data_IF_524266223822
#
_entry.id   IF_524266223822
#
_cell.length_a   1.000
_cell.length_b   1.000
_cell.length_c   1.000
_cell.angle_alpha   90.00
_cell.angle_beta   90.00
_cell.angle_gamma   90.00
#
_symmetry.space_group_name_H-M   'P 1'
#
loop_
_entity.id
_entity.type
_entity.pdbx_description
1 polymer ?
#
# COMPACT_ATOMS: atom_id res chain seq x y z
N UNK A 1 -8.93 -7.20 -3.38
CA UNK A 1 -8.01 -7.05 -2.12
C UNK A 1 -8.87 -6.74 -0.47
N UNK A 2 -7.87 -7.20 0.31
CA UNK A 2 -8.45 -7.56 1.40
C UNK A 2 -7.34 -6.63 2.33
N UNK A 3 -8.25 -6.24 4.22
CA UNK A 3 -7.17 -5.66 4.79
C UNK A 3 -6.91 -4.70 4.81
N UNK A 4 -7.64 -3.74 4.15
CA UNK A 4 -7.56 -2.14 4.50
C UNK A 4 -8.61 -1.64 4.75
N UNK A 5 -9.72 -1.79 4.65
CA UNK A 5 -11.06 -1.52 5.16
C UNK A 5 -11.20 -0.51 6.10
N UNK A 6 -10.19 -1.01 7.01
CA UNK A 6 -10.15 0.18 8.10
C UNK A 6 -9.52 1.11 8.61
N UNK A 7 -8.54 1.08 7.53
CA UNK A 7 -7.88 2.31 7.21
C UNK A 7 -9.05 3.76 6.86
N UNK A 8 -9.28 3.54 6.18
CA UNK A 8 -10.37 4.76 5.46
C UNK A 8 -11.81 4.54 5.72
N UNK A 9 -12.47 4.18 6.43
CA UNK A 9 -13.80 3.48 6.79
C UNK A 9 -14.23 5.23 7.58
N UNK A 10 -14.75 5.48 8.46
CA UNK A 10 -15.53 6.27 8.93
C UNK A 10 -14.52 7.27 9.48
N UNK A 11 -13.70 6.89 9.96
CA UNK A 11 -13.16 7.59 11.14
C UNK A 11 -11.72 8.01 10.14
N UNK A 12 -11.52 9.92 10.68
CA UNK A 12 -10.54 10.45 10.21
C UNK A 12 -9.58 10.67 11.06
N UNK A 13 -8.53 9.95 10.80
CA UNK A 13 -7.68 10.23 12.03
C UNK A 13 -6.58 11.89 11.12
N UNK A 14 -6.52 12.69 11.96
CA UNK A 14 -6.11 14.21 11.17
C UNK A 14 -4.36 13.70 10.83
N UNK A 15 -3.80 12.77 11.15
CA UNK A 15 -2.35 12.77 10.53
C UNK A 15 -2.50 12.12 9.50
N UNK A 16 -3.76 11.85 8.54
CA UNK A 16 -3.91 11.20 7.52
C UNK A 16 -4.33 11.90 6.74
N UNK A 17 -5.15 12.72 7.00
CA UNK A 17 -5.78 14.06 5.94
C UNK A 17 -5.43 13.98 4.86
N UNK A 18 -3.70 14.87 4.98
CA UNK A 18 -2.87 15.23 4.17
C UNK A 18 -2.34 14.01 2.72
N UNK A 19 -2.81 12.82 3.37
CA UNK A 19 -2.43 11.40 2.14
C UNK A 19 -3.12 10.62 1.81
N UNK A 20 -4.64 11.14 2.65
CA UNK A 20 -5.82 10.16 2.20
C UNK A 20 -5.70 9.92 0.74
N UNK A 21 -5.93 11.02 -0.21
CA UNK A 21 -6.37 11.18 -1.06
C UNK A 21 -5.44 10.40 -1.96
N UNK A 22 -4.35 10.70 -1.98
CA UNK A 22 -3.09 9.42 -2.37
C UNK A 22 -2.87 8.58 -1.51
N UNK A 23 -3.05 8.28 -0.67
CA UNK A 23 -3.23 6.28 -0.32
C UNK A 23 -4.43 5.73 -0.96
N UNK A 24 -5.81 6.64 -1.34
CA UNK A 24 -6.83 5.94 -1.86
C UNK A 24 -6.71 5.45 -3.45
N UNK A 25 -5.78 6.17 -3.99
CA UNK A 25 -4.92 5.92 -5.64
C UNK A 25 -4.39 5.07 -5.53
N UNK A 26 -3.70 4.89 -4.69
CA UNK A 26 -2.20 3.84 -4.64
C UNK A 26 -3.68 2.26 -4.42
N UNK A 27 -3.74 2.48 -3.12
CA UNK A 27 -4.73 1.38 -3.14
C UNK A 27 -5.88 0.53 -4.24
N UNK A 28 -6.42 1.97 -5.53
CA UNK A 28 -7.11 1.48 -6.03
C UNK A 28 -6.14 0.96 -7.42
N UNK A 29 -4.90 1.67 -7.12
CA UNK A 29 -4.33 1.06 -8.37
C UNK A 29 -3.62 -0.89 -8.02
N UNK A 30 -3.63 -0.93 -6.86
CA UNK A 30 -3.32 -1.94 -5.93
C UNK A 30 -4.09 -3.46 -6.00
N UNK A 31 -5.28 -2.62 -5.89
CA UNK A 31 -6.83 -3.29 -6.31
C UNK A 31 -6.67 -4.44 -7.77
N UNK A 32 -6.22 -3.17 -8.62
CA UNK A 32 -6.35 -3.13 -10.24
C UNK A 32 -5.27 -3.79 -10.55
N UNK A 33 -3.82 -4.34 -9.97
CA UNK A 33 -2.66 -4.99 -10.41
C UNK A 33 -3.63 -6.34 -11.00
N UNK A 34 -2.55 -6.72 -12.26
CA UNK A 34 -2.69 -8.02 -12.48
C UNK A 34 -1.58 -9.04 -11.94
N UNK A 35 -0.52 -7.60 -11.67
CA UNK A 35 0.60 -8.28 -11.24
C UNK A 35 1.60 -7.54 -10.63
N UNK A 36 2.65 -7.73 -10.11
CA UNK A 36 3.50 -6.80 -9.11
C UNK A 36 3.98 -6.48 -10.04
N UNK A 37 4.42 -6.43 -11.22
CA UNK A 37 5.22 -5.80 -12.44
C UNK A 37 4.27 -4.35 -12.54
N UNK A 38 3.17 -4.67 -12.69
CA UNK A 38 2.12 -3.29 -13.15
C UNK A 38 2.09 -2.21 -11.76
N UNK A 39 2.65 -2.75 -10.70
CA UNK A 39 3.41 -1.70 -9.61
C UNK A 39 4.31 -1.16 -9.31
N UNK A 40 4.88 -1.49 -10.51
CA UNK A 40 6.04 -0.87 -10.53
C UNK A 40 6.24 0.84 -11.31
N UNK A 41 4.93 0.81 -11.95
CA UNK A 41 4.41 1.91 -12.61
C UNK A 41 3.29 2.93 -11.77
N UNK A 42 3.52 3.79 -11.67
CA UNK A 42 4.55 4.99 -11.80
C UNK A 42 5.86 4.91 -11.15
N UNK A 43 7.11 5.05 -11.53
CA UNK A 43 8.09 4.99 -10.63
C UNK A 43 7.85 4.92 -9.35
N UNK A 44 7.44 6.26 -8.83
CA UNK A 44 7.29 7.09 -8.07
C UNK A 44 6.80 5.97 -6.40
N UNK A 45 6.21 4.74 -6.96
CA UNK A 45 5.46 3.46 -6.74
C UNK A 45 6.68 3.35 -5.59
N UNK A 46 7.58 2.96 -6.43
CA UNK A 46 9.24 2.70 -5.46
C UNK A 46 8.88 0.98 -4.96
N UNK A 47 8.22 0.28 -5.81
CA UNK A 47 7.69 -1.20 -5.29
C UNK A 47 9.43 -1.73 -4.52
N UNK A 48 8.90 -2.09 -3.47
CA UNK A 48 10.07 -2.91 -2.80
C UNK A 48 9.86 -4.61 -2.44
N UNK A 49 10.53 -5.02 -2.37
CA UNK A 49 9.86 -6.54 -1.76
C UNK A 49 10.76 -6.17 -0.12
N UNK A 50 9.87 -6.91 0.88
CA UNK A 50 10.76 -6.68 2.26
C UNK A 50 11.33 -7.52 2.95
N UNK A 51 11.98 -7.37 3.69
CA UNK A 51 13.30 -8.48 4.44
C UNK A 51 12.40 -8.06 6.00
N UNK A 52 13.12 -9.04 6.70
CA UNK A 52 13.22 -9.40 8.62
C UNK A 52 11.66 -9.52 8.57
N UNK A 53 10.96 -8.26 9.52
CA UNK A 53 9.57 -8.86 10.40
C UNK A 53 8.74 -8.93 9.54
N UNK A 54 9.05 -8.61 8.23
CA UNK A 54 8.27 -8.04 6.94
C UNK A 54 8.47 -9.55 5.93
N UNK A 55 9.54 -9.84 6.18
CA UNK A 55 9.57 -10.88 5.14
C UNK A 55 8.43 -11.68 4.86
N UNK A 56 8.34 -11.25 3.01
CA UNK A 56 7.27 -12.32 2.45
C UNK A 56 6.42 -11.14 1.82
N UNK A 57 6.50 -9.74 2.49
CA UNK A 57 5.30 -8.84 1.91
C UNK A 57 6.45 -8.01 0.96
N UNK A 58 5.49 -6.91 0.47
CA UNK A 58 5.93 -5.99 -0.64
C UNK A 58 5.03 -4.72 0.38
N UNK A 59 5.99 -3.49 -0.67
CA UNK A 59 5.46 -2.15 0.00
C UNK A 59 5.44 -1.28 -1.94
N UNK A 60 4.39 -0.49 -1.70
CA UNK A 60 4.91 0.79 -2.36
C UNK A 60 4.62 1.89 -1.45
N UNK A 61 5.59 2.94 -2.00
CA UNK A 61 5.16 4.50 -1.52
C UNK A 61 4.22 4.77 -1.64
N UNK A 62 3.75 5.75 -0.71
CA UNK A 62 2.74 7.04 -0.57
C UNK A 62 3.16 7.98 -0.89
N UNK A 63 4.23 8.43 -0.03
CA UNK A 63 4.69 9.70 0.51
C UNK A 63 6.07 9.50 0.69
N UNK A 64 7.18 10.54 1.30
CA UNK A 64 7.99 10.11 2.33
C UNK A 64 8.20 9.78 3.64
N UNK A 65 6.61 9.41 4.23
CA UNK A 65 6.85 9.11 5.48
C UNK A 65 5.60 7.51 5.20
N UNK A 66 5.09 7.72 4.59
CA UNK A 66 3.74 6.31 4.81
C UNK A 66 4.05 5.59 2.92
N UNK A 67 4.00 4.18 3.49
CA UNK A 67 4.02 3.05 2.28
C UNK A 67 2.80 2.21 2.60
N UNK A 68 2.44 1.81 1.97
CA UNK A 68 1.41 0.41 1.93
C UNK A 68 2.02 -0.77 1.71
N UNK A 69 2.14 -1.45 2.98
CA UNK A 69 2.62 -2.85 2.95
C UNK A 69 1.71 -3.85 2.73
N UNK A 70 1.73 -5.10 1.80
CA UNK A 70 0.87 -6.64 1.53
C UNK A 70 1.58 -7.17 0.98
N UNK A 71 0.68 -8.40 1.01
CA UNK A 71 1.43 -9.23 0.76
C UNK A 71 0.44 -10.05 -0.88
N UNK A 72 1.57 -10.43 -1.50
CA UNK A 72 1.17 -10.55 -3.11
C UNK A 72 0.84 -12.11 -3.40
N UNK A 73 -0.21 -12.74 -3.80
CA UNK A 73 -0.59 -13.53 -3.61
C UNK A 73 -1.98 -14.03 -5.28
N UNK A 74 -1.55 -15.05 -5.73
CA UNK A 74 -2.80 -15.45 -6.80
C UNK A 74 -3.13 -14.08 -7.46
N UNK A 75 -2.52 -12.95 -7.69
CA UNK A 75 -2.62 -11.93 -8.42
C UNK A 75 -3.84 -10.77 -7.77
N UNK A 76 -3.27 -11.12 -6.35
CA UNK A 76 -3.91 -10.27 -5.55
C UNK A 76 -3.34 -9.85 -3.83
N UNK A 77 -3.60 -8.58 -3.55
CA UNK A 77 -2.83 -8.63 -2.45
C UNK A 77 -3.37 -8.63 -0.89
N UNK A 78 -2.94 -8.92 -0.43
CA UNK A 78 -3.98 -9.49 0.94
C UNK A 78 -2.80 -8.33 2.43
N UNK A 79 -3.50 -8.91 3.24
CA UNK A 79 -3.18 -8.17 4.40
C UNK A 79 -2.37 -6.47 4.42
N UNK A 80 -2.88 -5.67 3.64
CA UNK A 80 -2.87 -4.68 3.20
C UNK A 80 -2.72 -3.60 4.49
N UNK A 81 -1.31 -2.51 4.83
CA UNK A 81 -1.68 -1.90 5.69
C UNK A 81 -1.38 -0.76 4.77
N UNK A 82 -0.85 0.88 5.71
CA UNK A 82 -0.70 1.42 6.08
C UNK A 82 0.61 1.95 6.94
N UNK A 83 1.54 2.11 6.74
CA UNK A 83 2.78 1.75 7.88
C UNK A 83 3.79 3.29 7.30
N UNK A 84 4.16 3.28 8.64
CA UNK A 84 4.38 4.77 8.94
C UNK A 84 6.32 4.41 8.87
N UNK A 85 7.02 4.76 7.73
CA UNK A 85 8.54 4.69 7.63
C UNK A 85 9.09 5.80 8.08
N UNK A 86 9.10 6.47 8.90
CA UNK A 86 10.19 7.61 9.40
C UNK A 86 10.82 7.27 10.02
#
# INVERSE_FOLDING_TARGET
MQGYGGLFNRQRVPRFRSIENVARRKLTMLNNAQSLQDLRVPPGNRLEQLIGDRAGQHSIRVNDQWRICFVWQDRDAYEVELVDYH
#
